data_IF_779786729910
#
_entry.id   IF_779786729910
#
_cell.length_a   1.000
_cell.length_b   1.000
_cell.length_c   1.000
_cell.angle_alpha   90.00
_cell.angle_beta   90.00
_cell.angle_gamma   90.00
#
_symmetry.space_group_name_H-M   'P 1'
#
loop_
_entity.id
_entity.type
_entity.pdbx_description
1 polymer ?
#
# COMPACT_ATOMS: atom_id res chain seq x y z
N UNK A 1 15.86 25.85 5.74
CA UNK A 1 17.25 25.81 6.76
C UNK A 1 17.99 24.85 5.63
N UNK A 2 19.39 25.79 5.70
CA UNK A 2 20.64 24.66 4.91
C UNK A 2 21.16 23.54 5.68
N UNK A 3 21.43 22.30 4.94
CA UNK A 3 22.12 21.48 5.85
C UNK A 3 22.95 21.48 6.48
N UNK A 4 24.00 22.48 6.49
CA UNK A 4 25.21 23.21 7.50
C UNK A 4 23.99 23.36 8.70
N UNK A 5 23.03 23.89 8.75
CA UNK A 5 22.12 24.56 10.12
C UNK A 5 21.89 22.96 10.96
N UNK A 6 21.13 22.00 10.32
CA UNK A 6 20.86 20.92 10.75
C UNK A 6 22.26 20.35 11.38
N UNK A 7 23.08 20.00 10.78
CA UNK A 7 24.62 19.51 11.87
C UNK A 7 24.98 20.47 12.93
N UNK A 8 24.48 21.62 12.39
CA UNK A 8 25.07 22.10 14.08
C UNK A 8 23.86 21.60 15.32
N UNK A 9 22.73 21.45 15.03
CA UNK A 9 22.00 21.39 16.17
C UNK A 9 22.11 20.11 16.55
N UNK A 10 22.40 19.24 16.09
CA UNK A 10 22.73 17.66 16.13
C UNK A 10 24.28 17.40 16.84
N UNK A 11 24.94 18.03 16.54
CA UNK A 11 26.28 18.46 17.51
C UNK A 11 25.92 18.75 18.51
N UNK A 12 25.39 20.10 18.69
CA UNK A 12 25.11 20.89 19.89
C UNK A 12 23.96 19.76 21.21
N UNK A 13 23.06 18.49 20.48
CA UNK A 13 22.65 17.84 21.44
C UNK A 13 23.21 16.97 21.35
N UNK A 14 24.39 16.42 21.10
CA UNK A 14 25.25 15.20 21.57
C UNK A 14 26.52 15.42 22.45
N UNK A 15 26.51 16.88 22.70
CA UNK A 15 27.54 16.94 23.87
C UNK A 15 27.01 17.45 24.92
N UNK A 16 25.79 17.62 25.14
CA UNK A 16 24.89 17.73 25.98
C UNK A 16 24.95 16.10 26.94
N UNK A 17 24.49 15.11 26.18
CA UNK A 17 24.69 13.66 26.70
C UNK A 17 25.68 13.27 27.62
N UNK A 18 27.51 13.71 27.00
CA UNK A 18 28.24 13.17 27.46
C UNK A 18 28.90 13.80 28.59
N UNK A 19 28.56 15.11 28.76
CA UNK A 19 29.08 15.81 29.74
C UNK A 19 28.53 16.57 31.16
N UNK A 20 27.48 15.82 31.00
CA UNK A 20 26.98 16.00 32.89
C UNK A 20 26.67 17.49 33.25
N UNK A 21 26.39 18.00 32.35
CA UNK A 21 25.52 19.49 33.15
C UNK A 21 24.44 19.25 34.03
N UNK A 22 24.76 19.48 35.28
CA UNK A 22 24.23 19.59 36.33
C UNK A 22 24.11 21.09 36.12
N UNK A 23 22.67 21.51 36.21
CA UNK A 23 22.57 23.30 36.45
C UNK A 23 21.97 23.60 35.86
N UNK A 24 20.54 24.13 35.90
CA UNK A 24 19.76 25.30 35.49
C UNK A 24 19.22 25.76 34.45
N UNK A 25 18.20 26.25 33.70
CA UNK A 25 17.96 27.12 32.92
C UNK A 25 18.23 26.42 31.03
N UNK A 26 16.86 25.44 30.43
CA UNK A 26 16.99 25.85 29.39
C UNK A 26 15.30 25.65 29.07
N UNK A 27 14.79 26.90 29.12
CA UNK A 27 13.48 27.40 28.70
C UNK A 27 13.97 27.14 27.10
N UNK A 28 13.82 25.87 26.57
CA UNK A 28 13.72 25.79 25.28
C UNK A 28 11.85 25.12 25.48
N UNK A 29 11.12 25.96 24.96
CA UNK A 29 9.47 25.96 24.81
C UNK A 29 9.41 24.51 24.74
N UNK A 30 8.38 24.18 25.10
CA UNK A 30 7.57 23.38 24.78
C UNK A 30 6.59 23.57 23.17
N UNK A 31 6.71 25.07 23.07
CA UNK A 31 5.95 25.08 21.69
C UNK A 31 6.84 25.11 19.90
N UNK A 32 8.20 24.76 20.71
CA UNK A 32 9.28 24.03 19.25
C UNK A 32 8.64 22.97 19.24
N UNK A 33 8.46 21.69 20.37
CA UNK A 33 8.16 20.42 20.14
C UNK A 33 7.00 20.31 19.77
N UNK A 34 5.82 20.90 20.13
CA UNK A 34 4.12 20.98 19.78
C UNK A 34 4.28 21.76 17.98
N UNK A 35 5.13 22.61 17.83
CA UNK A 35 5.23 22.69 15.96
C UNK A 35 5.98 21.84 16.00
N UNK A 36 6.94 21.34 15.82
CA UNK A 36 7.50 19.82 14.88
C UNK A 36 6.36 18.68 15.05
N UNK A 37 5.32 18.31 15.96
CA UNK A 37 4.68 17.48 15.82
C UNK A 37 3.50 17.97 15.22
N UNK A 38 3.57 19.18 15.38
CA UNK A 38 1.96 19.09 14.40
C UNK A 38 2.20 19.47 12.84
N UNK A 39 3.68 19.65 12.76
CA UNK A 39 4.14 20.15 10.68
C UNK A 39 4.30 17.83 10.48
N UNK A 40 3.76 17.19 11.27
CA UNK A 40 3.57 15.63 10.67
C UNK A 40 2.18 15.40 10.64
N UNK A 41 1.36 15.98 10.65
CA UNK A 41 0.04 15.97 10.15
C UNK A 41 -0.68 16.66 9.04
N UNK A 42 0.12 16.89 7.95
CA UNK A 42 -0.91 17.07 6.82
C UNK A 42 0.03 16.58 5.59
N UNK A 43 -0.17 15.18 6.00
CA UNK A 43 -0.06 14.37 4.57
C UNK A 43 -1.35 14.63 3.73
N UNK A 44 -1.60 15.91 2.68
CA UNK A 44 -2.90 15.93 2.31
C UNK A 44 -2.30 15.63 0.91
N UNK A 45 -3.64 14.93 0.50
CA UNK A 45 -4.23 13.58 -0.58
C UNK A 45 -4.10 14.60 -1.88
N UNK A 46 -2.83 15.05 -2.90
CA UNK A 46 -2.42 15.96 -3.18
C UNK A 46 -2.87 14.76 -4.70
N UNK A 47 -4.13 14.70 -5.13
CA UNK A 47 -4.32 13.69 -6.14
C UNK A 47 -4.07 14.31 -7.48
N UNK A 48 -3.19 15.57 -7.82
CA UNK A 48 -3.60 16.32 -8.82
C UNK A 48 -1.96 16.80 -9.52
N UNK A 49 -1.16 16.33 -8.86
CA UNK A 49 0.59 15.96 -9.35
C UNK A 49 0.90 14.73 -9.92
N UNK A 50 0.66 15.19 -10.94
CA UNK A 50 1.49 14.24 -12.27
C UNK A 50 3.32 13.85 -11.78
N UNK A 51 3.41 14.48 -11.31
CA UNK A 51 4.72 14.63 -10.16
C UNK A 51 4.52 13.07 -9.47
N UNK A 52 5.52 11.91 -9.71
CA UNK A 52 5.61 10.89 -8.76
C UNK A 52 6.23 11.49 -7.41
N UNK A 53 6.34 10.80 -6.35
CA UNK A 53 6.29 11.61 -5.27
C UNK A 53 7.32 10.06 -5.04
N UNK A 54 8.07 10.30 -4.11
CA UNK A 54 8.88 9.23 -3.18
C UNK A 54 9.19 7.74 -3.86
N UNK A 55 9.15 6.83 -3.35
CA UNK A 55 9.30 5.18 -4.11
C UNK A 55 8.75 5.50 -6.09
N UNK A 56 7.71 5.72 -5.90
CA UNK A 56 6.23 5.62 -7.12
C UNK A 56 7.39 6.43 -8.49
N UNK A 57 8.30 7.39 -8.02
CA UNK A 57 9.31 7.64 -9.40
C UNK A 57 10.36 6.82 -9.62
N UNK A 58 11.03 6.19 -8.69
CA UNK A 58 11.66 5.23 -8.64
C UNK A 58 12.42 4.71 -7.32
N UNK A 59 12.69 3.65 -6.97
CA UNK A 59 13.46 3.25 -6.01
C UNK A 59 14.90 3.99 -5.96
N UNK A 60 15.86 4.63 -4.63
CA UNK A 60 16.90 4.85 -4.51
C UNK A 60 17.86 3.98 -5.05
N UNK A 61 19.12 4.35 -5.42
CA UNK A 61 19.75 3.40 -6.04
C UNK A 61 20.55 2.37 -4.87
N UNK A 62 20.58 1.06 -4.60
CA UNK A 62 21.80 0.58 -3.67
C UNK A 62 22.86 0.78 -2.62
N UNK A 63 23.48 1.47 -3.59
CA UNK A 63 24.80 2.22 -3.19
C UNK A 63 24.26 3.57 -2.40
N UNK A 64 23.44 4.22 -2.53
CA UNK A 64 22.42 5.61 -1.95
C UNK A 64 22.22 5.11 -0.52
N UNK A 65 21.99 3.52 -0.36
CA UNK A 65 20.83 3.07 0.87
C UNK A 65 22.57 2.76 1.71
N UNK A 66 23.37 2.04 1.05
CA UNK A 66 24.50 0.83 1.33
C UNK A 66 25.23 2.45 1.91
N UNK A 67 25.51 2.81 3.22
CA UNK A 67 25.84 3.95 4.29
C UNK A 67 27.43 3.66 4.54
N UNK A 68 27.51 2.36 4.57
CA UNK A 68 29.00 1.84 5.10
C UNK A 68 30.17 1.29 4.15
N UNK A 69 29.34 1.10 2.73
CA UNK A 69 30.16 0.21 2.08
C UNK A 69 30.60 -0.57 2.09
N UNK A 70 29.58 -1.76 2.39
CA UNK A 70 30.43 -3.02 2.66
C UNK A 70 29.36 -3.96 1.54
N UNK A 71 28.99 -3.29 0.26
CA UNK A 71 27.94 -4.18 -0.57
C UNK A 71 26.81 -5.06 0.10
N UNK A 72 26.45 -4.72 0.96
CA UNK A 72 25.27 -5.05 1.72
C UNK A 72 24.15 -3.85 2.00
N UNK A 73 22.93 -4.38 2.35
CA UNK A 73 22.08 -3.17 3.18
C UNK A 73 21.68 -4.20 4.19
N UNK A 74 21.95 -3.47 5.48
CA UNK A 74 21.36 -4.19 6.89
C UNK A 74 20.31 -3.61 7.11
N UNK A 75 19.31 -4.03 8.22
CA UNK A 75 17.96 -3.56 8.23
C UNK A 75 17.56 -1.97 8.52
N UNK A 76 18.27 -1.27 9.25
CA UNK A 76 18.66 0.08 9.48
C UNK A 76 18.68 0.67 7.57
N UNK A 77 19.67 0.50 7.53
CA UNK A 77 20.38 0.93 5.84
C UNK A 77 18.99 1.07 4.89
N UNK A 78 18.47 -0.35 4.85
CA UNK A 78 17.50 -0.56 4.04
C UNK A 78 15.94 0.07 4.79
N UNK A 79 15.62 -0.47 6.10
CA UNK A 79 13.78 0.57 6.36
C UNK A 79 14.71 1.80 6.45
N UNK A 80 15.45 2.44 7.43
CA UNK A 80 15.46 3.55 7.58
C UNK A 80 15.86 4.47 6.27
N UNK A 81 16.50 3.79 5.34
CA UNK A 81 16.84 4.66 3.99
C UNK A 81 15.62 4.80 3.22
N UNK A 82 14.84 3.67 3.02
CA UNK A 82 13.56 3.73 2.32
C UNK A 82 12.47 4.67 3.13
N UNK A 83 12.48 4.60 4.30
CA UNK A 83 11.45 6.01 4.83
C UNK A 83 11.69 7.14 4.98
N UNK A 84 13.25 7.34 4.73
CA UNK A 84 13.81 8.60 5.13
C UNK A 84 13.64 9.19 3.23
N UNK A 85 13.25 8.29 1.93
CA UNK A 85 13.18 8.53 0.92
C UNK A 85 11.87 8.89 0.62
N UNK A 86 10.63 7.91 1.24
CA UNK A 86 9.62 8.23 1.44
C UNK A 86 8.83 7.34 2.76
N UNK A 87 8.18 8.37 3.30
CA UNK A 87 7.59 8.06 4.01
C UNK A 87 6.14 7.92 4.13
N UNK A 88 5.71 7.57 3.25
CA UNK A 88 4.05 7.45 3.60
C UNK A 88 4.48 6.09 3.53
N UNK A 89 5.51 4.81 3.85
CA UNK A 89 5.11 3.74 4.24
C UNK A 89 5.46 3.67 5.82
N UNK A 90 5.13 3.12 6.69
CA UNK A 90 5.50 2.76 7.81
C UNK A 90 6.74 2.05 7.60
N UNK A 91 7.32 2.21 8.90
CA UNK A 91 8.49 1.31 8.96
C UNK A 91 8.54 -0.02 9.08
N UNK A 92 7.37 -0.92 9.61
CA UNK A 92 6.89 -2.31 9.85
C UNK A 92 6.38 -2.43 8.23
N UNK A 93 6.33 -1.94 7.22
CA UNK A 93 6.38 -1.94 5.89
C UNK A 93 7.30 -2.06 5.11
N UNK A 94 8.61 -1.54 5.62
CA UNK A 94 9.77 -1.47 4.89
C UNK A 94 10.23 -3.00 5.80
N UNK A 95 9.95 -3.39 6.92
CA UNK A 95 10.96 -4.11 7.99
C UNK A 95 10.20 -5.39 7.19
N UNK A 96 8.57 -5.46 6.89
CA UNK A 96 8.00 -6.58 6.25
C UNK A 96 8.98 -6.98 4.93
N UNK A 97 8.90 -5.90 3.47
CA UNK A 97 10.07 -6.32 2.68
C UNK A 97 11.31 -7.02 2.92
N UNK A 98 12.14 -6.26 3.74
CA UNK A 98 13.17 -6.67 4.76
C UNK A 98 12.92 -8.55 4.98
N UNK A 99 12.42 -8.67 5.81
CA UNK A 99 11.46 -9.91 6.21
C UNK A 99 11.50 -10.89 4.99
N UNK A 100 11.49 -10.79 4.03
CA UNK A 100 10.55 -11.55 2.67
C UNK A 100 11.96 -12.02 2.34
N UNK A 101 13.23 -11.42 2.30
CA UNK A 101 14.53 -11.86 1.42
C UNK A 101 14.92 -13.49 2.52
N UNK A 102 14.29 -13.21 4.12
CA UNK A 102 14.39 -13.89 5.03
C UNK A 102 16.21 -13.88 5.23
N UNK A 103 17.12 -13.21 4.64
CA UNK A 103 18.22 -12.94 5.17
C UNK A 103 18.80 -11.92 6.15
N UNK A 104 19.97 -11.67 6.82
CA UNK A 104 20.12 -10.71 7.48
C UNK A 104 20.63 -9.38 7.16
N UNK A 105 20.56 -9.56 6.10
CA UNK A 105 21.47 -8.58 4.78
C UNK A 105 20.82 -9.17 3.55
N UNK A 106 20.77 -7.52 2.65
CA UNK A 106 20.19 -7.95 1.14
C UNK A 106 21.13 -7.16 0.54
N UNK A 107 21.61 -7.65 -0.81
CA UNK A 107 22.77 -7.64 -1.37
C UNK A 107 22.33 -7.32 -2.45
N UNK A 108 23.14 -6.45 -3.83
CA UNK A 108 22.69 -5.59 -4.57
C UNK A 108 21.31 -6.39 -5.73
N UNK A 109 21.43 -8.07 -5.73
CA UNK A 109 21.06 -8.86 -6.81
C UNK A 109 20.36 -8.95 -6.07
N UNK A 110 19.75 -8.81 -4.22
CA UNK A 110 18.30 -9.18 -3.84
C UNK A 110 17.69 -8.10 -3.98
N UNK A 111 18.41 -6.45 -3.49
CA UNK A 111 17.57 -5.01 -3.90
C UNK A 111 16.82 -5.60 -5.40
N UNK A 112 17.58 -5.66 -6.28
CA UNK A 112 17.25 -5.77 -7.41
C UNK A 112 15.70 -6.06 -8.05
N UNK A 113 15.64 -7.11 -7.22
CA UNK A 113 14.09 -7.85 -7.09
C UNK A 113 13.19 -6.70 -6.60
N UNK A 114 13.45 -5.59 -5.90
CA UNK A 114 12.25 -4.88 -5.41
C UNK A 114 11.70 -4.17 -6.65
N UNK A 115 10.53 -4.40 -6.89
CA UNK A 115 9.97 -3.31 -7.72
C UNK A 115 8.58 -2.58 -7.77
N UNK A 116 8.61 -1.65 -8.52
CA UNK A 116 6.53 -1.07 -7.92
C UNK A 116 6.10 -1.04 -9.48
N UNK A 117 5.23 -2.39 -8.93
CA UNK A 117 4.02 -2.28 -10.46
C UNK A 117 3.19 -0.81 -10.63
N UNK A 118 2.02 -1.23 -11.75
CA UNK A 118 1.54 -0.53 -12.63
C UNK A 118 0.50 0.07 -11.66
N UNK A 119 -0.01 -0.59 -10.11
CA UNK A 119 -1.05 0.01 -8.93
C UNK A 119 0.60 0.91 -8.38
N UNK A 120 1.44 1.10 -8.05
CA UNK A 120 2.36 2.00 -7.35
C UNK A 120 2.11 1.24 -6.13
N UNK A 121 2.45 0.09 -6.07
CA UNK A 121 3.05 -0.87 -5.15
C UNK A 121 4.04 -1.55 -5.31
N UNK A 122 4.83 -1.28 -3.69
CA UNK A 122 6.46 -2.19 -3.90
C UNK A 122 5.60 -3.52 -3.54
N UNK A 123 6.70 -4.11 -4.90
CA UNK A 123 6.86 -5.88 -4.99
C UNK A 123 7.99 -6.18 -4.94
N UNK A 124 8.11 -7.61 -4.97
CA UNK A 124 9.36 -8.40 -5.11
C UNK A 124 9.39 -9.75 -6.44
N UNK A 125 10.19 -9.41 -7.29
CA UNK A 125 10.15 -10.53 -8.48
C UNK A 125 8.77 -10.71 -8.84
N UNK A 126 8.21 -11.99 -9.13
CA UNK A 126 7.58 -12.31 -9.57
C UNK A 126 6.12 -11.75 -8.93
N UNK A 127 5.63 -11.35 -7.36
CA UNK A 127 5.08 -11.02 -6.88
C UNK A 127 4.45 -9.07 -7.17
N UNK A 128 5.02 -8.70 -8.50
CA UNK A 128 5.12 -7.51 -9.25
C UNK A 128 4.22 -8.03 -10.64
N UNK A 129 3.66 -9.33 -10.40
CA UNK A 129 2.91 -9.91 -11.75
C UNK A 129 3.46 -10.56 -12.53
N UNK A 130 3.17 -11.61 -13.25
CA UNK A 130 3.67 -12.04 -14.10
C UNK A 130 3.84 -11.72 -15.29
N UNK A 131 5.47 -12.03 -15.90
CA UNK A 131 5.67 -11.30 -17.08
C UNK A 131 4.98 -11.73 -18.61
N UNK A 132 4.52 -10.78 -19.37
CA UNK A 132 4.39 -10.69 -20.71
C UNK A 132 4.98 -11.96 -21.15
N UNK A 133 3.94 -12.49 -22.74
CA UNK A 133 4.46 -13.78 -23.21
C UNK A 133 5.77 -13.19 -23.94
N UNK A 134 5.71 -11.50 -24.53
CA UNK A 134 6.41 -11.67 -25.64
C UNK A 134 7.90 -11.02 -24.66
N UNK A 135 7.47 -10.91 -23.64
CA UNK A 135 8.98 -10.47 -22.59
C UNK A 135 9.76 -12.12 -22.41
N UNK A 136 8.79 -13.16 -22.49
CA UNK A 136 9.63 -14.52 -22.05
C UNK A 136 10.02 -15.50 -23.66
N UNK A 137 9.41 -14.66 -24.64
CA UNK A 137 9.50 -14.97 -26.31
C UNK A 137 10.53 -14.35 -26.65
N UNK A 138 12.29 -14.21 -25.81
CA UNK A 138 13.42 -13.60 -26.16
C UNK A 138 13.66 -13.42 -27.42
N UNK A 139 13.61 -14.57 -28.55
CA UNK A 139 14.02 -15.03 -29.71
C UNK A 139 12.71 -14.91 -30.90
N UNK A 140 11.65 -14.32 -30.26
CA UNK A 140 10.44 -14.05 -31.07
C UNK A 140 9.72 -15.21 -31.82
N UNK A 141 10.22 -16.15 -31.39
CA UNK A 141 9.97 -17.31 -32.67
C UNK A 141 8.18 -17.73 -32.78
N UNK A 142 7.61 -17.03 -31.66
CA UNK A 142 5.76 -17.45 -31.79
C UNK A 142 5.77 -18.75 -30.48
N UNK A 143 6.84 -19.42 -29.69
CA UNK A 143 6.75 -20.10 -29.00
C UNK A 143 7.85 -20.41 -28.07
N UNK A 144 7.66 -20.51 -26.79
CA UNK A 144 8.53 -20.10 -25.71
C UNK A 144 9.11 -21.51 -25.75
N UNK A 145 10.37 -21.98 -25.70
CA UNK A 145 11.32 -23.02 -25.14
C UNK A 145 11.66 -22.94 -23.89
N UNK A 146 12.12 -24.34 -22.93
CA UNK A 146 12.31 -24.32 -21.58
C UNK A 146 13.18 -23.97 -21.25
N UNK A 147 14.48 -23.23 -21.64
CA UNK A 147 15.60 -22.90 -21.85
C UNK A 147 15.34 -21.56 -21.56
N UNK A 148 14.40 -21.00 -22.31
CA UNK A 148 14.56 -19.70 -22.65
C UNK A 148 13.91 -19.22 -21.12
N UNK A 149 12.37 -19.73 -21.22
CA UNK A 149 11.37 -20.17 -19.86
C UNK A 149 12.22 -19.43 -18.68
N UNK A 150 12.94 -20.89 -18.42
CA UNK A 150 13.53 -20.74 -17.06
C UNK A 150 14.51 -19.66 -16.67
N UNK A 151 15.29 -19.14 -17.79
CA UNK A 151 16.67 -17.92 -18.20
C UNK A 151 15.91 -16.53 -17.70
N UNK A 152 14.64 -16.42 -18.61
CA UNK A 152 13.50 -15.59 -18.61
C UNK A 152 13.28 -14.91 -16.91
N UNK A 153 12.51 -16.24 -16.83
CA UNK A 153 11.88 -16.12 -15.11
C UNK A 153 13.03 -16.04 -13.91
N UNK A 154 14.24 -16.31 -14.51
CA UNK A 154 15.06 -16.37 -13.33
C UNK A 154 16.03 -15.07 -13.35
N UNK A 155 15.80 -14.44 -14.15
CA UNK A 155 16.33 -13.12 -14.31
C UNK A 155 15.08 -11.76 -13.84
N UNK A 156 14.06 -12.19 -13.38
CA UNK A 156 12.84 -11.88 -13.02
C UNK A 156 13.22 -12.12 -11.09
N UNK A 157 13.18 -13.22 -11.32
CA UNK A 157 13.02 -13.77 -9.70
C UNK A 157 13.74 -14.90 -9.38
N UNK A 158 14.98 -15.44 -9.02
CA UNK A 158 15.68 -15.77 -8.54
C UNK A 158 15.33 -16.83 -7.95
N UNK A 159 14.02 -16.47 -6.95
CA UNK A 159 14.02 -16.91 -5.38
C UNK A 159 13.60 -18.40 -6.32
N UNK A 160 12.95 -18.67 -7.09
CA UNK A 160 11.96 -20.11 -7.45
C UNK A 160 12.86 -20.56 -8.45
N UNK A 161 14.17 -20.54 -8.53
CA UNK A 161 14.75 -21.07 -10.04
C UNK A 161 14.47 -22.61 -10.39
N UNK A 162 14.31 -23.28 -8.62
CA UNK A 162 14.70 -25.06 -9.08
C UNK A 162 13.19 -25.32 -9.21
N UNK A 163 12.25 -24.52 -8.75
CA UNK A 163 10.40 -24.53 -9.48
C UNK A 163 10.07 -24.39 -10.59
N UNK A 164 11.03 -23.91 -11.53
CA UNK A 164 10.37 -23.45 -12.74
C UNK A 164 10.84 -24.60 -13.49
N UNK A 165 11.31 -25.40 -13.56
CA UNK A 165 11.77 -26.97 -14.36
C UNK A 165 10.39 -27.44 -14.45
N UNK A 166 9.51 -27.09 -13.07
CA UNK A 166 8.37 -28.19 -12.87
C UNK A 166 7.10 -27.11 -13.16
N UNK A 167 7.00 -26.18 -13.23
CA UNK A 167 6.32 -24.53 -14.13
C UNK A 167 6.38 -25.19 -15.28
N UNK A 168 7.44 -24.90 -15.74
CA UNK A 168 7.54 -25.45 -17.98
C UNK A 168 6.61 -26.60 -17.65
N UNK A 169 7.16 -27.68 -16.85
CA UNK A 169 6.58 -29.16 -17.41
C UNK A 169 4.41 -29.00 -17.50
N UNK A 170 4.38 -28.44 -16.22
CA UNK A 170 3.22 -28.43 -16.10
C UNK A 170 2.51 -27.41 -17.41
N UNK A 171 2.81 -26.42 -17.38
CA UNK A 171 2.12 -25.06 -18.35
C UNK A 171 2.31 -26.27 -20.21
N UNK A 172 3.45 -26.92 -19.91
CA UNK A 172 3.36 -27.63 -21.26
C UNK A 172 2.18 -28.90 -21.30
N UNK A 173 1.22 -28.44 -21.68
CA UNK A 173 -0.18 -29.43 -21.25
C UNK A 173 0.00 -30.60 -22.21
N UNK A 174 0.35 -30.32 -23.65
CA UNK A 174 0.73 -31.11 -24.87
C UNK A 174 1.91 -31.95 -24.73
N UNK A 175 2.43 -31.80 -23.72
CA UNK A 175 4.18 -32.37 -23.92
C UNK A 175 4.52 -32.70 -25.02
N UNK A 176 4.92 -31.22 -25.66
CA UNK A 176 5.66 -31.30 -26.80
C UNK A 176 7.18 -30.74 -26.58
N UNK A 177 7.07 -30.00 -25.51
CA UNK A 177 8.38 -29.81 -25.21
C UNK A 177 8.65 -28.25 -25.25
N UNK A 178 7.70 -27.27 -25.56
CA UNK A 178 7.63 -25.91 -26.09
C UNK A 178 6.06 -25.06 -25.37
N UNK A 179 5.92 -23.92 -24.88
CA UNK A 179 5.12 -23.00 -24.69
C UNK A 179 4.09 -22.81 -25.30
N UNK A 180 3.22 -22.31 -26.11
CA UNK A 180 2.17 -21.68 -26.68
C UNK A 180 2.01 -20.76 -25.83
N UNK A 181 1.28 -19.48 -26.95
CA UNK A 181 0.90 -18.19 -26.18
C UNK A 181 -0.28 -19.23 -25.37
N UNK A 182 -1.38 -19.74 -25.83
CA UNK A 182 -2.51 -20.35 -25.29
C UNK A 182 -2.12 -20.87 -24.05
N UNK A 183 -1.16 -21.71 -23.89
CA UNK A 183 -0.49 -22.44 -22.36
C UNK A 183 -0.27 -21.31 -22.03
N UNK A 184 0.88 -20.47 -22.14
CA UNK A 184 1.13 -19.18 -21.19
C UNK A 184 0.07 -18.49 -20.60
N UNK A 185 -1.09 -17.97 -21.94
CA UNK A 185 -1.95 -17.37 -21.10
C UNK A 185 -2.88 -18.13 -19.65
N UNK A 186 -2.76 -19.51 -19.83
CA UNK A 186 -3.51 -20.05 -18.50
C UNK A 186 -2.89 -20.44 -17.64
N UNK A 187 -1.62 -20.25 -17.95
CA UNK A 187 -0.78 -19.84 -16.47
C UNK A 187 -0.63 -18.68 -15.69
N UNK A 188 -0.73 -17.32 -16.85
CA UNK A 188 -0.83 -15.68 -16.36
C UNK A 188 -1.90 -15.75 -15.38
N UNK A 189 -3.13 -16.29 -16.26
CA UNK A 189 -4.47 -16.54 -15.61
C UNK A 189 -4.44 -16.48 -14.01
N UNK A 190 -3.77 -18.15 -14.11
CA UNK A 190 -3.22 -18.87 -12.83
C UNK A 190 -3.22 -18.33 -11.19
N UNK A 191 -1.65 -17.26 -11.95
CA UNK A 191 -0.83 -16.57 -10.84
C UNK A 191 -1.92 -15.36 -10.88
N UNK A 192 -2.20 -14.57 -11.21
CA UNK A 192 -2.88 -13.00 -11.46
C UNK A 192 -4.15 -13.46 -10.03
N UNK A 193 -4.36 -14.68 -10.67
CA UNK A 193 -6.02 -15.37 -9.32
C UNK A 193 -5.76 -15.64 -8.51
N UNK A 194 -4.42 -15.96 -8.11
CA UNK A 194 -4.01 -16.00 -6.70
C UNK A 194 -3.27 -14.88 -6.19
N UNK A 195 -3.37 -14.13 -6.69
CA UNK A 195 -2.49 -12.31 -6.01
C UNK A 195 -3.66 -11.69 -5.82
N UNK A 196 -5.16 -11.70 -6.23
CA UNK A 196 -6.61 -11.67 -6.09
C UNK A 196 -7.21 -12.52 -5.45
N UNK A 197 -6.95 -13.33 -5.03
CA UNK A 197 -7.64 -14.45 -4.70
C UNK A 197 -8.09 -14.55 -3.24
N UNK A 198 -9.04 -13.80 -2.69
CA UNK A 198 -10.14 -13.82 -2.01
C UNK A 198 -11.75 -13.59 -2.75
N UNK A 199 -12.49 -14.73 -2.37
CA UNK A 199 -14.06 -14.26 -3.42
C UNK A 199 -14.61 -13.49 -3.19
N UNK A 200 -14.96 -12.56 -4.32
CA UNK A 200 -15.62 -11.63 -4.31
C UNK A 200 -16.40 -11.63 -5.48
N UNK A 201 -17.76 -12.34 -4.77
CA UNK A 201 -18.90 -12.36 -5.33
C UNK A 201 -18.64 -11.49 -6.17
N UNK A 202 -18.90 -11.18 -7.52
CA UNK A 202 -19.66 -10.48 -8.74
C UNK A 202 -19.95 -9.16 -8.23
N UNK A 203 -19.12 -8.15 -7.82
CA UNK A 203 -19.51 -6.87 -8.00
C UNK A 203 -19.32 -6.56 -9.27
N UNK A 204 -20.50 -5.76 -10.50
CA UNK A 204 -20.28 -5.51 -11.45
C UNK A 204 -19.41 -4.54 -11.48
N UNK A 205 -18.30 -3.98 -11.54
CA UNK A 205 -17.28 -2.89 -11.48
C UNK A 205 -16.75 -3.27 -12.38
N UNK A 206 -16.78 -2.07 -13.87
CA UNK A 206 -16.13 -1.31 -14.21
C UNK A 206 -14.38 -1.26 -12.96
N UNK A 207 -13.47 -1.90 -13.12
CA UNK A 207 -12.40 -1.76 -12.15
C UNK A 207 -11.50 -0.53 -11.97
N UNK A 208 -12.05 0.30 -12.88
CA UNK A 208 -11.09 1.42 -13.16
C UNK A 208 -12.58 2.73 -12.32
N UNK A 209 -13.14 2.84 -11.74
CA UNK A 209 -13.80 3.79 -10.83
C UNK A 209 -14.19 3.37 -9.09
N UNK A 210 -14.32 1.96 -8.89
CA UNK A 210 -13.61 2.30 -7.00
C UNK A 210 -12.39 1.25 -6.99
N UNK A 211 -11.38 1.76 -6.42
CA UNK A 211 -10.14 0.86 -6.35
C UNK A 211 -9.86 0.45 -4.63
N UNK A 212 -9.85 -0.70 -4.35
CA UNK A 212 -9.49 -0.77 -2.79
C UNK A 212 -7.59 -1.41 -2.88
N UNK A 213 -7.46 -1.18 -1.43
CA UNK A 213 -5.81 -1.06 -1.03
C UNK A 213 -6.06 -1.28 0.26
N UNK A 214 -4.64 -2.32 0.59
CA UNK A 214 -4.45 -2.60 1.78
C UNK A 214 -3.43 -1.53 2.58
N UNK A 215 -2.91 -1.15 1.88
CA UNK A 215 -1.97 0.24 2.12
C UNK A 215 -2.10 1.53 0.98
N UNK A 216 -1.94 2.43 2.70
CA UNK A 216 -2.14 3.63 1.95
C UNK A 216 -0.97 4.00 0.72
N UNK A 217 -2.20 4.10 -0.37
CA UNK A 217 -2.01 4.47 -1.93
C UNK A 217 -1.72 5.97 -1.75
N UNK A 218 -1.11 6.26 -2.87
CA UNK A 218 -1.31 7.97 -3.14
C UNK A 218 -2.37 8.60 -3.13
N UNK A 219 -3.68 8.02 -3.54
CA UNK A 219 -4.76 8.68 -3.92
C UNK A 219 -5.83 7.91 -3.33
N UNK A 220 -6.36 8.38 -2.32
CA UNK A 220 -7.81 8.07 -1.53
C UNK A 220 -8.50 8.89 -0.75
N UNK A 221 -10.18 8.61 -1.27
CA UNK A 221 -10.81 9.40 -0.70
C UNK A 221 -11.36 8.65 1.01
N UNK A 222 -11.60 7.50 1.06
CA UNK A 222 -11.50 6.69 2.59
C UNK A 222 -10.87 5.81 2.81
N UNK A 223 -10.70 6.20 4.51
CA UNK A 223 -9.64 4.95 4.86
C UNK A 223 -10.53 4.50 6.10
N UNK A 224 -10.89 2.97 6.03
CA UNK A 224 -11.28 2.33 6.30
C UNK A 224 -10.35 2.13 8.16
N UNK A 225 -11.22 2.04 9.11
CA UNK A 225 -10.21 1.66 10.19
C UNK A 225 -11.23 0.52 11.04
N UNK A 226 -10.61 -0.34 12.37
CA UNK A 226 -11.10 -0.65 13.67
C UNK A 226 -10.32 -0.62 14.67
N UNK A 227 -10.69 0.61 15.58
CA UNK A 227 -9.93 1.06 16.40
C UNK A 227 -9.12 0.25 17.64
N UNK A 228 -9.85 -1.27 17.64
CA UNK A 228 -9.19 -2.03 18.35
C UNK A 228 -8.25 -3.20 17.63
N UNK A 229 -8.29 -3.70 16.76
CA UNK A 229 -7.18 -4.37 15.91
C UNK A 229 -6.73 -3.84 15.08
N UNK A 230 -5.52 -4.46 14.33
CA UNK A 230 -5.04 -4.22 13.00
C UNK A 230 -5.03 -4.34 11.79
N UNK A 231 -5.52 -6.21 12.04
CA UNK A 231 -5.70 -6.79 11.12
C UNK A 231 -7.15 -7.58 11.26
N UNK A 232 -7.98 -7.45 10.16
CA UNK A 232 -9.16 -7.89 10.45
C UNK A 232 -9.58 -9.10 9.22
N UNK A 233 -9.56 -10.02 9.73
CA UNK A 233 -10.81 -10.74 9.19
C UNK A 233 -12.10 -10.57 8.03
N UNK A 234 -12.85 -9.77 8.96
CA UNK A 234 -14.06 -9.54 8.78
C UNK A 234 -15.06 -8.73 9.81
N UNK A 235 -15.10 -7.57 9.59
CA UNK A 235 -16.22 -6.58 9.81
C UNK A 235 -17.98 -6.62 10.11
N UNK A 236 -18.33 -6.68 10.54
CA UNK A 236 -20.18 -6.51 10.67
C UNK A 236 -20.37 -5.29 10.47
N UNK A 237 -21.34 -5.16 8.99
CA UNK A 237 -21.34 -3.94 8.55
C UNK A 237 -21.19 -3.96 6.99
N UNK A 238 -21.93 -2.72 6.21
CA UNK A 238 -21.84 -2.73 4.66
C UNK A 238 -21.93 -1.04 4.21
N UNK A 239 -21.25 -1.13 3.20
CA UNK A 239 -20.70 0.55 2.48
C UNK A 239 -21.30 0.25 1.09
N UNK A 240 -22.16 1.22 0.72
CA UNK A 240 -22.74 1.12 -0.65
C UNK A 240 -22.54 2.29 -0.92
N UNK A 241 -21.45 2.42 -2.44
CA UNK A 241 -21.15 3.34 -3.22
C UNK A 241 -22.06 3.62 -4.42
N UNK A 242 -22.81 4.85 -5.06
CA UNK A 242 -23.61 4.81 -5.99
C UNK A 242 -22.74 6.03 -6.49
N UNK A 243 -22.47 6.14 -7.70
CA UNK A 243 -21.74 6.76 -8.59
C UNK A 243 -22.91 8.04 -9.23
N UNK A 244 -22.34 8.96 -10.16
CA UNK A 244 -23.42 9.81 -10.53
C UNK A 244 -24.00 9.41 -11.87
N UNK A 245 -23.75 8.16 -12.47
CA UNK A 245 -24.25 7.35 -13.11
C UNK A 245 -25.43 6.21 -12.96
N UNK A 246 -25.84 6.24 -10.99
CA UNK A 246 -26.86 4.83 -10.78
C UNK A 246 -26.03 3.99 -10.46
N UNK A 247 -24.84 3.57 -10.87
CA UNK A 247 -24.07 2.69 -10.71
C UNK A 247 -24.10 2.22 -9.25
N UNK A 248 -24.54 1.23 -8.81
CA UNK A 248 -24.58 0.95 -7.40
C UNK A 248 -23.62 0.20 -7.17
N UNK A 249 -22.56 0.37 -6.16
CA UNK A 249 -21.15 -1.26 -5.68
C UNK A 249 -21.76 -0.77 -4.14
N UNK A 250 -21.49 -2.33 -3.74
CA UNK A 250 -21.74 -2.33 -2.10
C UNK A 250 -20.59 -3.44 -1.63
N UNK A 251 -20.06 -2.89 -0.67
CA UNK A 251 -18.67 -4.18 -0.19
C UNK A 251 -19.63 -4.39 1.51
N UNK A 252 -19.54 -5.51 1.56
CA UNK A 252 -19.70 -6.31 3.23
C UNK A 252 -18.73 -7.11 3.57
N UNK A 253 -18.64 -7.13 5.06
CA UNK A 253 -17.44 -8.06 5.72
C UNK A 253 -16.55 -7.65 5.04
N UNK A 254 -15.93 -6.05 5.38
CA UNK A 254 -14.62 -6.16 4.75
C UNK A 254 -13.28 -6.33 5.40
N UNK A 255 -12.40 -6.41 5.02
CA UNK A 255 -11.06 -6.80 5.29
C UNK A 255 -9.75 -5.98 5.80
N UNK A 256 -9.16 -6.34 6.07
CA UNK A 256 -7.92 -5.40 6.25
C UNK A 256 -7.22 -4.55 4.80
N UNK A 257 -7.62 -5.78 3.65
CA UNK A 257 -7.18 -5.47 2.31
C UNK A 257 -7.85 -4.30 1.58
N UNK A 258 -9.21 -4.07 2.43
CA UNK A 258 -10.00 -2.46 1.85
C UNK A 258 -9.90 -1.33 2.51
N UNK A 259 -8.72 -1.24 3.29
CA UNK A 259 -8.61 -0.22 4.32
C UNK A 259 -8.71 1.00 3.85
N UNK A 260 -7.92 1.53 2.50
CA UNK A 260 -8.12 2.72 1.80
C UNK A 260 -9.09 2.30 0.08
N UNK A 261 -9.79 3.36 0.33
CA UNK A 261 -10.52 2.86 -0.87
C UNK A 261 -10.52 4.75 -2.02
N UNK A 262 -10.15 4.18 -3.03
CA UNK A 262 -10.02 5.12 -4.00
C UNK A 262 -11.78 5.57 -4.66
N UNK A 263 -12.11 6.45 -5.48
CA UNK A 263 -13.09 6.77 -6.21
C UNK A 263 -12.93 7.84 -6.92
N UNK A 264 -13.17 7.59 -8.13
CA UNK A 264 -12.95 7.87 -9.36
C UNK A 264 -14.13 9.69 -9.67
N UNK A 265 -12.95 10.39 -9.27
CA UNK A 265 -13.35 11.93 -8.95
C UNK A 265 -13.46 12.96 -10.11
N UNK A 266 -13.88 12.27 -11.49
CA UNK A 266 -14.87 12.47 -12.30
C UNK A 266 -16.34 12.03 -12.21
N UNK A 267 -16.29 11.40 -11.25
CA UNK A 267 -18.24 10.75 -10.81
C UNK A 267 -18.30 11.89 -9.20
N UNK A 268 -19.43 12.42 -9.30
CA UNK A 268 -20.33 12.07 -7.66
C UNK A 268 -20.45 11.01 -6.93
N UNK A 269 -20.50 10.72 -5.99
CA UNK A 269 -20.55 9.36 -4.94
C UNK A 269 -22.00 9.82 -4.31
N UNK A 270 -22.29 8.48 -3.90
CA UNK A 270 -23.61 8.83 -2.36
C UNK A 270 -23.15 7.68 -1.65
N UNK A 271 -22.57 7.56 -0.62
CA UNK A 271 -21.92 6.30 0.00
C UNK A 271 -23.08 6.47 1.19
N UNK A 272 -23.38 5.23 1.32
CA UNK A 272 -24.21 5.02 2.80
C UNK A 272 -23.58 3.99 3.56
N UNK A 273 -23.29 3.92 4.58
CA UNK A 273 -22.94 3.31 5.45
C UNK A 273 -23.67 2.59 6.54
N UNK A 274 -23.28 1.31 7.09
CA UNK A 274 -24.03 0.78 8.22
C UNK A 274 -22.70 -0.11 9.10
N UNK A 275 -22.37 0.46 10.18
CA UNK A 275 -21.47 -0.38 10.82
C UNK A 275 -21.96 -0.94 12.43
N UNK A 276 -21.91 -2.24 12.18
CA UNK A 276 -22.27 -2.74 13.75
C UNK A 276 -21.66 -3.40 14.50
N UNK A 277 -20.64 -2.59 14.72
CA UNK A 277 -19.51 -2.56 15.62
C UNK A 277 -19.22 -1.27 15.58
N UNK A 278 -18.89 -0.86 17.73
CA UNK A 278 -18.69 0.74 17.74
C UNK A 278 -17.16 1.29 17.46
N UNK A 279 -16.25 0.66 17.27
CA UNK A 279 -15.22 1.15 16.66
C UNK A 279 -14.64 0.92 15.35
N UNK A 280 -15.70 0.69 14.13
CA UNK A 280 -15.14 0.47 13.23
C UNK A 280 -15.97 1.26 12.82
N UNK A 281 -15.56 2.07 11.87
CA UNK A 281 -15.91 3.06 10.71
C UNK A 281 -14.94 3.59 9.59
N UNK A 282 -14.79 4.59 8.91
CA UNK A 282 -13.87 5.07 8.12
C UNK A 282 -13.73 6.75 8.13
N UNK A 283 -12.80 7.22 7.60
CA UNK A 283 -11.95 8.23 7.13
C UNK A 283 -12.39 8.93 6.03
N UNK A 284 -12.81 10.36 5.87
CA UNK A 284 -13.55 10.43 4.51
C UNK A 284 -13.57 12.02 5.15
N UNK A 285 -12.14 12.31 4.08
CA UNK A 285 -11.85 14.34 4.46
C UNK A 285 -11.60 14.77 5.85
N UNK A 286 -10.93 14.41 6.46
CA UNK A 286 -10.67 14.13 8.21
C UNK A 286 -11.89 13.62 9.04
N UNK A 287 -12.90 13.57 8.12
CA UNK A 287 -14.05 13.28 9.29
C UNK A 287 -14.38 12.12 9.40
N UNK A 288 -14.27 11.86 10.63
CA UNK A 288 -14.53 10.62 11.14
C UNK A 288 -16.26 9.91 11.05
N UNK A 289 -16.77 8.60 10.44
CA UNK A 289 -17.86 7.93 10.29
C UNK A 289 -18.16 6.54 10.63
N UNK A 290 -18.94 6.39 12.09
CA UNK A 290 -18.58 5.14 13.00
C UNK A 290 -17.37 5.37 13.78
N UNK A 291 -16.99 4.70 14.27
CA UNK A 291 -15.43 4.51 15.71
C UNK A 291 -15.88 5.28 16.65
N UNK A 292 -16.94 5.80 16.92
CA UNK A 292 -17.42 6.40 18.40
C UNK A 292 -17.49 5.39 19.20
N UNK A 293 -15.93 5.50 19.85
CA UNK A 293 -16.08 4.48 21.36
C UNK A 293 -16.58 5.33 22.45
N UNK A 294 -17.76 4.80 22.66
CA UNK A 294 -18.32 5.19 23.79
C UNK A 294 -18.13 3.75 24.57
N UNK A 295 -17.63 3.96 25.70
CA UNK A 295 -16.90 3.04 26.26
C UNK A 295 -17.64 2.24 27.22
N UNK A 296 -18.99 2.86 27.50
CA UNK A 296 -19.87 2.26 28.33
C UNK A 296 -20.94 0.78 27.15
N UNK A 297 -20.10 -0.49 27.60
CA UNK A 297 -21.34 -1.37 27.93
C UNK A 297 -22.30 -2.12 26.51
N UNK A 298 -21.78 -2.90 26.14
CA UNK A 298 -22.94 -4.11 25.99
C UNK A 298 -24.47 -3.95 25.04
N UNK A 299 -24.09 -2.58 23.92
CA UNK A 299 -25.20 -2.25 23.08
C UNK A 299 -24.99 -2.79 21.51
N UNK A 300 -26.36 -3.70 21.27
CA UNK A 300 -25.83 -3.84 19.67
C UNK A 300 -26.44 -2.21 18.99
N UNK A 301 -25.51 -1.41 18.56
CA UNK A 301 -25.44 -0.72 18.14
C UNK A 301 -25.20 -0.27 16.43
N UNK A 302 -26.44 0.12 15.99
CA UNK A 302 -26.00 0.15 14.85
C UNK A 302 -26.05 2.06 14.56
N UNK A 303 -24.78 1.77 13.30
CA UNK A 303 -24.76 3.69 13.32
C UNK A 303 -24.29 2.96 11.69
N UNK A 304 -25.37 4.68 11.17
CA UNK A 304 -25.63 4.58 9.58
C UNK A 304 -25.74 5.92 9.03
N UNK A 305 -25.47 6.08 8.05
CA UNK A 305 -25.85 7.23 7.36
C UNK A 305 -25.80 7.36 6.05
N UNK A 306 -25.71 8.75 5.61
CA UNK A 306 -25.65 8.80 3.69
C UNK A 306 -24.76 10.16 3.53
N UNK A 307 -23.91 10.01 2.79
CA UNK A 307 -22.93 11.12 2.63
C UNK A 307 -22.87 10.89 1.32
N UNK A 308 -22.96 12.22 0.52
CA UNK A 308 -22.99 12.81 -0.94
C UNK A 308 -21.94 13.82 -1.10
N UNK A 309 -21.01 13.18 -2.18
CA UNK A 309 -19.90 13.75 -2.11
C UNK A 309 -19.81 14.04 -3.43
N UNK A 310 -19.04 15.26 -3.87
CA UNK A 310 -18.67 15.54 -5.06
C UNK A 310 -17.00 16.29 -4.96
N UNK A 311 -16.40 16.01 -5.93
CA UNK A 311 -15.09 16.79 -6.45
C UNK A 311 -15.14 17.88 -7.08
N UNK A 312 -14.74 19.09 -5.98
CA UNK A 312 -14.93 20.19 -7.41
C UNK A 312 -13.48 20.76 -7.12
N UNK A 313 -12.96 21.37 -7.96
CA UNK A 313 -11.23 22.09 -8.14
C UNK A 313 -10.30 21.70 -6.90
N UNK A 314 -9.96 20.34 -7.27
CA UNK A 314 -8.83 20.40 -5.87
C UNK A 314 -9.28 19.50 -4.58
N UNK A 315 -10.57 19.53 -4.22
CA UNK A 315 -10.99 19.68 -2.99
C UNK A 315 -12.09 18.23 -2.87
N UNK A 316 -12.51 17.28 -2.05
CA UNK A 316 -13.40 16.58 -1.92
C UNK A 316 -14.63 17.67 -0.80
N UNK A 317 -15.84 17.83 -1.60
CA UNK A 317 -16.50 18.28 -1.47
C UNK A 317 -17.48 17.57 -0.42
N UNK A 318 -18.40 17.58 0.41
CA UNK A 318 -19.16 16.68 1.76
C UNK A 318 -20.14 18.08 1.20
N UNK A 319 -21.22 17.54 0.38
CA UNK A 319 -22.36 18.67 -0.05
C UNK A 319 -23.60 18.07 1.15
N UNK A 320 -23.90 16.98 1.40
CA UNK A 320 -24.66 16.92 2.44
C UNK A 320 -24.49 15.61 3.27
N UNK A 321 -24.86 15.67 4.10
CA UNK A 321 -24.82 15.01 5.30
C UNK A 321 -25.84 14.14 6.08
N UNK A 322 -26.48 13.17 6.34
CA UNK A 322 -27.21 12.36 7.42
C UNK A 322 -26.85 11.13 8.11
N UNK A 323 -26.66 11.63 9.36
CA UNK A 323 -26.12 10.84 10.56
C UNK A 323 -27.60 9.91 11.23
N UNK A 324 -28.00 8.93 11.27
CA UNK A 324 -28.48 8.26 12.14
C UNK A 324 -27.60 7.13 12.91
N UNK A 325 -28.24 7.16 14.39
CA UNK A 325 -28.05 6.79 15.18
C UNK A 325 -29.10 5.56 15.88
N UNK A 326 -28.61 4.46 15.62
CA UNK A 326 -30.44 3.75 16.09
C UNK A 326 -29.55 2.48 17.36
N UNK A 327 -29.95 2.92 18.60
CA UNK A 327 -30.06 1.95 19.30
C UNK A 327 -30.75 0.75 19.73
N UNK A 328 -30.39 -0.63 19.25
CA UNK A 328 -31.70 -1.52 19.42
C UNK A 328 -32.28 -1.97 20.20
#
# INVERSE_FOLDING_TARGET
>A
MSKHQLSIVIILLLTCIFSGCTGKENLISEEILENEINNFHELKNDCYDDSCIGIECYLPSFSSLDNNSDDALDVYEFVFGLSEFDNRYTLRFYENIFEEFGEELINESEYGLIHINDLKIVCIGLDCGFPKYEEIDSDASSFIEKAEFINELTLIDYRYVDSYTELFNETDMDGDGIINQSQYISLSEQYDYYEYGTEFNQINHSSEDILFSKTIPKCWHLKFFDGLNTEFGSWGGSVRYTDSNGIISTTENFNSYQTYVYLNESLSWTIEYEFRESDVGFILDNTTYGGDNDVDEDRDLTVSGTIYIDFEENNTKIIHEEKERISI
#
